data_IF_065847031408
#
_entry.id   IF_065847031408
#
_cell.length_a   1.000
_cell.length_b   1.000
_cell.length_c   1.000
_cell.angle_alpha   90.00
_cell.angle_beta   90.00
_cell.angle_gamma   90.00
#
_symmetry.space_group_name_H-M   'P 1'
#
loop_
_entity.id
_entity.type
_entity.pdbx_description
1 polymer ?
#
# COMPACT_ATOMS: atom_id res chain seq x y z
N UNK A 1 6.84 1.23 15.80
CA UNK A 1 7.82 0.06 15.71
C UNK A 1 7.72 -0.32 13.79
N UNK A 2 8.69 -0.29 12.76
CA UNK A 2 8.29 -0.48 11.63
C UNK A 2 8.86 -1.49 11.22
N UNK A 3 7.92 -2.26 10.13
CA UNK A 3 8.44 -4.04 10.00
C UNK A 3 8.90 -3.19 8.69
N UNK A 4 9.79 -4.23 7.57
CA UNK A 4 10.28 -3.53 6.29
C UNK A 4 9.53 -4.59 5.59
N UNK A 5 8.81 -5.62 5.69
CA UNK A 5 8.09 -6.44 4.53
C UNK A 5 9.05 -6.72 3.29
N UNK A 6 10.21 -6.56 3.42
CA UNK A 6 10.80 -6.44 2.13
C UNK A 6 10.58 -6.85 1.14
N UNK A 7 10.40 -8.56 1.05
CA UNK A 7 9.81 -9.50 -0.09
C UNK A 7 8.80 -9.06 -1.03
N UNK A 8 7.80 -8.81 0.40
CA UNK A 8 6.05 -8.41 0.03
C UNK A 8 6.17 -6.69 -0.83
N UNK A 9 7.23 -6.00 -0.62
CA UNK A 9 6.95 -4.97 -0.81
C UNK A 9 7.94 -5.03 -2.00
N UNK A 10 9.33 -5.66 -2.12
CA UNK A 10 9.79 -5.49 -3.56
C UNK A 10 9.11 -6.21 -4.27
N UNK A 11 8.09 -7.36 -4.17
CA UNK A 11 7.24 -7.77 -5.57
C UNK A 11 6.12 -6.44 -6.00
N UNK A 12 5.62 -5.79 -5.02
CA UNK A 12 4.91 -4.95 -5.30
C UNK A 12 5.82 -3.78 -6.55
N UNK A 13 6.51 -3.06 -6.18
CA UNK A 13 7.49 -2.33 -6.69
C UNK A 13 7.87 -2.67 -8.03
N UNK A 14 8.04 -3.98 -8.04
CA UNK A 14 8.88 -4.96 -9.65
C UNK A 14 7.70 -5.05 -10.38
N UNK A 15 6.41 -5.00 -9.72
CA UNK A 15 5.23 -5.61 -10.64
C UNK A 15 4.20 -3.79 -11.21
N UNK A 16 5.16 -2.53 -10.75
CA UNK A 16 4.86 -1.13 -10.42
C UNK A 16 4.30 -1.14 -12.53
N UNK A 17 3.42 -0.20 -12.56
CA UNK A 17 3.56 0.38 -14.22
C UNK A 17 3.36 -0.71 -15.34
N UNK A 18 3.21 -2.25 -15.52
CA UNK A 18 3.03 -2.89 -16.26
C UNK A 18 1.33 -3.15 -16.66
N UNK A 19 0.79 -2.09 -16.20
CA UNK A 19 -1.06 -2.03 -16.87
C UNK A 19 -1.87 -3.05 -15.90
N UNK A 20 -1.03 -3.77 -15.29
CA UNK A 20 -2.55 -4.45 -14.32
C UNK A 20 -2.48 -4.31 -12.94
N UNK A 21 -3.39 -4.39 -12.45
CA UNK A 21 -4.56 -4.43 -11.16
C UNK A 21 -3.77 -5.21 -10.16
N UNK A 22 -2.97 -5.12 -8.99
CA UNK A 22 -2.58 -5.59 -7.83
C UNK A 22 -3.56 -6.06 -6.83
N UNK A 23 -4.06 -7.15 -6.63
CA UNK A 23 -4.69 -7.82 -5.36
C UNK A 23 -3.81 -7.95 -4.51
N UNK A 24 -3.99 -7.96 -3.57
CA UNK A 24 -3.16 -8.38 -2.52
C UNK A 24 -3.91 -8.96 -1.28
N UNK A 25 -3.94 -10.30 -1.21
CA UNK A 25 -5.27 -11.31 -0.04
C UNK A 25 -4.11 -11.36 1.34
N UNK A 26 -5.31 -12.23 2.20
CA UNK A 26 -4.64 -12.84 3.45
C UNK A 26 -5.76 -13.06 4.48
N UNK A 27 -4.77 -13.66 5.51
CA UNK A 27 -6.10 -13.57 6.53
C UNK A 27 -6.02 -12.32 7.54
N UNK A 28 -6.93 -12.05 8.29
CA UNK A 28 -7.05 -10.96 8.98
C UNK A 28 -5.58 -10.75 10.06
N UNK A 29 -5.46 -9.17 10.12
CA UNK A 29 -3.78 -8.63 10.98
C UNK A 29 -2.28 -9.48 9.88
N UNK A 30 -2.64 -9.79 8.96
CA UNK A 30 -1.50 -9.89 8.69
C UNK A 30 -0.38 -9.04 7.80
N UNK A 31 -1.23 -7.87 7.86
CA UNK A 31 -0.32 -6.53 7.98
C UNK A 31 -0.49 -5.96 6.22
N UNK A 32 -1.51 -6.56 5.52
CA UNK A 32 -1.76 -5.96 4.03
C UNK A 32 -2.37 -4.33 3.81
N UNK A 33 -2.98 -3.63 5.09
CA UNK A 33 -3.40 -2.03 5.33
C UNK A 33 -1.74 -1.69 5.72
N UNK A 34 -1.28 -2.18 6.25
CA UNK A 34 0.27 -1.78 6.48
C UNK A 34 0.90 -1.71 5.51
N UNK A 35 1.57 -2.73 4.90
CA UNK A 35 1.97 -3.23 3.26
C UNK A 35 1.81 -1.38 2.72
N UNK A 36 0.47 -1.04 2.37
CA UNK A 36 -0.15 -0.55 1.35
C UNK A 36 -0.14 0.96 1.73
N UNK A 37 -0.79 1.07 2.92
CA UNK A 37 -0.87 2.51 3.25
C UNK A 37 0.06 2.94 3.98
N UNK A 38 1.30 2.35 4.69
CA UNK A 38 2.70 2.77 5.28
C UNK A 38 3.44 2.81 4.19
N UNK A 39 4.02 1.14 3.88
CA UNK A 39 5.28 1.20 3.53
C UNK A 39 5.21 1.58 2.00
N UNK A 40 4.11 0.82 1.02
CA UNK A 40 4.22 1.48 -0.31
C UNK A 40 3.91 2.90 -0.17
N UNK A 41 3.17 3.49 0.47
CA UNK A 41 2.90 4.73 0.27
C UNK A 41 4.30 5.35 0.63
N UNK A 42 4.95 5.09 1.60
CA UNK A 42 6.40 6.13 1.96
C UNK A 42 7.19 5.73 0.82
N UNK A 43 7.35 4.33 -0.20
CA UNK A 43 7.91 4.01 -1.60
C UNK A 43 7.68 4.81 -2.52
N UNK A 44 6.27 5.53 -2.71
CA UNK A 44 5.88 6.52 -3.86
C UNK A 44 6.54 7.80 -3.01
N UNK A 45 6.19 8.40 -1.89
CA UNK A 45 6.78 9.91 -1.77
C UNK A 45 8.03 9.59 -2.06
N UNK A 46 8.92 9.06 -1.50
CA UNK A 46 10.50 8.85 -1.75
C UNK A 46 10.40 8.87 -3.36
N UNK A 47 10.16 8.14 -3.99
CA UNK A 47 10.00 8.85 -5.49
C UNK A 47 9.75 9.87 -6.02
N UNK A 48 9.35 10.74 -5.72
CA UNK A 48 8.73 11.60 -6.08
C UNK A 48 7.29 11.45 -6.27
N UNK A 49 6.40 10.60 -6.46
CA UNK A 49 5.27 11.16 -6.33
C UNK A 49 4.82 11.92 -5.56
N UNK A 50 4.00 13.36 -5.73
CA UNK A 50 2.98 13.85 -5.10
C UNK A 50 1.97 13.27 -3.98
N UNK A 51 2.11 14.08 -2.73
CA UNK A 51 1.34 13.19 -2.18
C UNK A 51 -0.64 13.30 -2.49
N UNK A 52 -0.73 14.29 -3.12
CA UNK A 52 -1.93 14.24 -3.68
C UNK A 52 -2.54 13.29 -4.90
N UNK A 53 -0.95 12.97 -5.19
CA UNK A 53 -1.92 11.87 -6.63
C UNK A 53 -1.58 10.68 -5.98
N UNK A 54 -1.34 10.18 -4.31
CA UNK A 54 -1.74 9.03 -3.85
C UNK A 54 -2.95 8.79 -2.87
N UNK A 55 -3.80 8.33 -3.89
CA UNK A 55 -5.24 8.37 -3.25
C UNK A 55 -5.30 7.02 -2.51
N UNK A 56 -6.00 6.89 -0.61
CA UNK A 56 -6.02 6.01 -0.24
C UNK A 56 -7.40 5.56 0.07
N UNK A 57 -8.38 4.58 0.01
CA UNK A 57 -9.82 4.79 0.42
C UNK A 57 -9.28 3.08 1.59
N UNK A 58 -9.96 3.41 2.64
CA UNK A 58 -10.30 2.33 3.78
C UNK A 58 -11.64 2.41 3.77
N UNK A 59 -11.69 1.17 3.40
CA UNK A 59 -13.57 0.90 3.00
C UNK A 59 -14.18 -0.20 4.06
N UNK A 60 -12.99 -0.12 4.87
CA UNK A 60 -13.60 -1.21 6.37
C UNK A 60 -13.10 -0.07 7.74
N UNK A 61 -13.36 1.08 7.64
CA UNK A 61 -13.01 2.18 9.04
C UNK A 61 -14.73 2.78 8.90
N UNK A 62 -15.16 3.01 9.86
CA UNK A 62 -16.47 2.75 10.04
C UNK A 62 -16.82 4.69 10.11
N UNK A 63 -15.72 5.69 9.93
CA UNK A 63 -15.76 6.78 10.53
C UNK A 63 -15.59 6.83 8.76
N UNK A 64 -15.01 6.85 7.80
CA UNK A 64 -15.16 7.34 6.07
C UNK A 64 -16.35 6.98 5.26
N UNK A 65 -17.37 6.12 6.40
CA UNK A 65 -18.72 5.54 5.49
C UNK A 65 -19.98 7.44 5.89
N UNK A 66 -19.21 7.89 6.56
CA UNK A 66 -19.94 9.17 6.94
C UNK A 66 -19.74 10.81 6.24
#
# INVERSE_FOLDING_TARGET
MRIERTRSLNRLISNRGNGQIKIITGIRRCGKSYLLGVLFRDYLLQTGVPAGQIITLELDNDLNAR
#
